data_IF_784891516519
#
_entry.id   IF_784891516519
#
_cell.length_a   1.000
_cell.length_b   1.000
_cell.length_c   1.000
_cell.angle_alpha   90.00
_cell.angle_beta   90.00
_cell.angle_gamma   90.00
#
_symmetry.space_group_name_H-M   'P 1'
#
loop_
_entity.id
_entity.type
_entity.pdbx_description
1 polymer ?
#
# COMPACT_ATOMS: atom_id res chain seq x y z
N UNK A 1 36.48 -55.41 7.33
CA UNK A 1 36.55 -54.02 7.05
C UNK A 1 35.47 -53.54 6.96
N UNK A 2 35.25 -52.70 7.04
CA UNK A 2 33.78 -51.75 7.00
C UNK A 2 34.48 -50.24 5.64
N UNK A 3 34.12 -50.17 4.95
CA UNK A 3 34.08 -49.76 3.76
C UNK A 3 33.34 -48.51 3.35
N UNK A 4 33.45 -47.40 3.64
CA UNK A 4 32.13 -46.13 3.37
C UNK A 4 32.76 -45.61 1.92
N UNK A 5 31.56 -44.78 1.87
CA UNK A 5 31.80 -44.46 0.29
C UNK A 5 32.01 -42.80 -0.01
N UNK A 6 32.98 -42.70 -0.89
CA UNK A 6 33.54 -41.81 -0.72
C UNK A 6 33.12 -40.67 -1.12
N UNK A 7 31.96 -40.39 -1.85
CA UNK A 7 30.88 -39.29 -2.43
C UNK A 7 29.80 -38.95 -1.58
N UNK A 8 29.13 -40.14 -0.88
CA UNK A 8 27.74 -39.87 0.07
C UNK A 8 28.49 -39.91 1.57
N UNK A 9 29.58 -40.71 2.02
CA UNK A 9 29.50 -41.11 3.02
C UNK A 9 29.06 -42.34 3.95
N UNK A 10 28.29 -43.01 3.20
CA UNK A 10 27.44 -43.90 3.47
C UNK A 10 28.10 -45.31 3.59
N UNK A 11 27.77 -46.09 4.48
CA UNK A 11 29.06 -47.31 5.15
C UNK A 11 28.25 -48.54 4.03
N UNK A 12 29.20 -49.60 3.59
CA UNK A 12 29.24 -50.26 2.23
C UNK A 12 29.84 -51.34 2.54
N UNK A 13 29.33 -52.22 2.21
CA UNK A 13 29.33 -54.05 2.61
C UNK A 13 30.96 -54.11 1.85
N UNK A 14 32.26 -54.90 2.18
CA UNK A 14 33.59 -54.80 1.45
C UNK A 14 34.15 -55.61 0.13
N UNK A 15 32.52 -55.99 -0.66
CA UNK A 15 32.80 -56.04 -1.64
C UNK A 15 32.07 -55.69 -2.52
N UNK A 16 31.52 -54.37 -2.48
CA UNK A 16 30.34 -53.34 -2.63
C UNK A 16 31.39 -52.82 -4.32
N UNK A 17 30.51 -53.24 -5.46
CA UNK A 17 31.47 -52.50 -6.37
C UNK A 17 30.94 -50.84 -6.44
N UNK A 18 29.50 -50.72 -6.29
CA UNK A 18 29.01 -49.13 -6.64
C UNK A 18 28.35 -49.04 -5.42
N UNK A 19 28.07 -47.84 -5.06
CA UNK A 19 27.70 -47.31 -3.66
C UNK A 19 25.63 -47.31 -4.43
N UNK A 20 25.15 -48.13 -3.63
CA UNK A 20 23.68 -48.39 -3.88
C UNK A 20 22.68 -46.85 -3.56
N UNK A 21 23.20 -46.26 -2.80
CA UNK A 21 22.60 -44.79 -2.34
C UNK A 21 22.85 -43.71 -3.49
N UNK A 22 24.05 -43.84 -3.94
CA UNK A 22 24.30 -42.59 -4.56
C UNK A 22 24.79 -42.95 -6.04
N UNK A 23 24.99 -44.44 -6.50
CA UNK A 23 25.42 -44.56 -7.99
C UNK A 23 27.11 -44.86 -8.19
N UNK A 24 27.59 -43.93 -7.32
CA UNK A 24 29.05 -44.03 -7.51
C UNK A 24 30.08 -45.53 -7.64
N UNK A 25 30.63 -45.20 -8.50
CA UNK A 25 31.49 -46.61 -8.64
C UNK A 25 32.75 -46.34 -8.39
N UNK A 26 32.69 -47.56 -7.02
CA UNK A 26 34.00 -47.62 -6.11
C UNK A 26 35.38 -48.42 -6.71
N UNK A 27 35.37 -48.97 -8.06
CA UNK A 27 36.06 -49.60 -8.65
C UNK A 27 36.65 -48.46 -9.92
N UNK A 28 36.66 -47.50 -9.81
CA UNK A 28 36.94 -46.28 -10.74
C UNK A 28 38.24 -46.02 -10.05
N UNK A 29 39.34 -46.51 -10.61
CA UNK A 29 40.78 -46.18 -10.27
C UNK A 29 41.12 -45.07 -10.77
N UNK A 30 41.81 -44.32 -9.86
CA UNK A 30 42.70 -42.88 -10.03
C UNK A 30 43.32 -43.11 -11.03
N UNK A 31 42.77 -42.97 -12.46
CA UNK A 31 43.98 -42.59 -13.98
C UNK A 31 43.78 -40.60 -13.85
N UNK A 32 44.57 -40.26 -13.04
CA UNK A 32 44.97 -38.88 -13.05
C UNK A 32 45.71 -38.25 -14.10
N UNK A 33 44.95 -38.57 -15.30
CA UNK A 33 45.60 -37.89 -16.68
C UNK A 33 45.02 -37.44 -17.66
N UNK A 34 43.87 -37.29 -17.19
CA UNK A 34 42.83 -37.14 -18.25
C UNK A 34 42.75 -35.33 -18.07
N UNK A 35 43.02 -34.19 -18.53
CA UNK A 35 42.33 -32.80 -18.64
C UNK A 35 40.91 -32.56 -18.71
N UNK A 36 40.81 -32.26 -17.32
CA UNK A 36 39.53 -32.36 -17.09
C UNK A 36 38.82 -30.89 -17.81
N UNK A 37 38.82 -30.93 -19.12
CA UNK A 37 37.73 -29.71 -19.84
C UNK A 37 37.00 -29.56 -18.55
N UNK A 38 37.21 -28.61 -17.95
CA UNK A 38 35.72 -27.79 -17.35
C UNK A 38 35.27 -27.39 -18.07
N UNK A 39 34.22 -27.81 -18.60
CA UNK A 39 33.32 -27.18 -19.22
C UNK A 39 32.60 -26.11 -18.68
N UNK A 40 32.70 -24.62 -19.67
CA UNK A 40 31.86 -23.46 -18.57
C UNK A 40 30.48 -23.52 -17.96
N UNK A 41 29.85 -25.04 -18.34
CA UNK A 41 28.89 -25.00 -17.46
C UNK A 41 28.31 -24.83 -16.04
N UNK A 42 29.37 -23.85 -14.99
CA UNK A 42 29.20 -23.91 -14.08
C UNK A 42 29.03 -21.98 -13.98
N UNK A 43 29.52 -21.44 -14.92
CA UNK A 43 28.54 -20.13 -14.73
C UNK A 43 27.34 -19.94 -15.34
N UNK A 44 27.18 -20.72 -15.80
CA UNK A 44 25.42 -20.56 -16.50
C UNK A 44 24.86 -20.91 -15.54
N UNK A 45 25.16 -22.02 -14.47
CA UNK A 45 24.12 -22.64 -13.33
C UNK A 45 24.33 -21.39 -12.31
N UNK A 46 25.56 -20.93 -12.02
CA UNK A 46 25.13 -19.48 -11.26
C UNK A 46 24.17 -18.33 -11.19
N UNK A 47 24.49 -17.93 -12.39
CA UNK A 47 23.57 -17.11 -12.92
C UNK A 47 21.53 -17.54 -12.70
N UNK A 48 21.33 -18.92 -12.97
CA UNK A 48 20.01 -19.64 -12.95
C UNK A 48 19.62 -19.24 -11.87
N UNK A 49 20.45 -19.87 -10.72
CA UNK A 49 20.48 -19.68 -9.21
C UNK A 49 20.12 -18.58 -8.58
N UNK A 50 20.67 -17.29 -9.21
CA UNK A 50 20.76 -16.05 -8.59
C UNK A 50 19.39 -15.39 -9.22
N UNK A 51 18.71 -15.82 -10.25
CA UNK A 51 17.38 -15.19 -10.99
C UNK A 51 16.65 -15.06 -9.59
N UNK A 52 15.84 -15.74 -8.70
CA UNK A 52 14.84 -15.12 -7.72
C UNK A 52 15.61 -14.05 -7.14
N UNK A 53 16.85 -13.26 -6.97
CA UNK A 53 17.43 -12.46 -5.94
C UNK A 53 17.23 -10.93 -7.37
N UNK A 54 17.76 -11.45 -8.49
CA UNK A 54 18.27 -9.88 -9.36
C UNK A 54 16.17 -9.80 -9.84
N UNK A 55 15.54 -11.19 -9.90
CA UNK A 55 13.89 -10.18 -10.11
C UNK A 55 13.27 -10.24 -8.55
N UNK A 56 13.93 -10.32 -7.98
CA UNK A 56 13.40 -9.50 -6.31
C UNK A 56 13.40 -7.97 -6.37
N UNK A 57 15.30 -7.76 -6.90
CA UNK A 57 15.39 -6.55 -6.91
C UNK A 57 14.80 -5.65 -7.92
N UNK A 58 14.21 -6.41 -8.98
CA UNK A 58 13.80 -5.90 -10.27
C UNK A 58 12.62 -5.64 -9.86
N UNK A 59 11.95 -6.24 -8.76
CA UNK A 59 10.79 -5.79 -8.41
C UNK A 59 10.38 -4.72 -7.44
N UNK A 60 11.46 -4.66 -6.48
CA UNK A 60 11.58 -3.21 -5.83
C UNK A 60 11.52 -2.18 -6.47
N UNK A 61 12.94 -2.26 -7.40
CA UNK A 61 13.03 -0.65 -8.37
C UNK A 61 11.93 -0.90 -9.07
N UNK A 62 10.78 -1.46 -9.88
CA UNK A 62 9.56 -1.88 -10.11
C UNK A 62 8.39 -1.04 -9.63
N UNK A 63 8.30 -1.19 -8.60
CA UNK A 63 7.22 -0.84 -7.31
C UNK A 63 7.62 0.38 -6.90
N UNK A 64 8.84 1.09 -6.51
CA UNK A 64 9.00 2.37 -6.65
C UNK A 64 8.78 3.01 -7.62
N UNK A 65 9.14 2.83 -8.70
CA UNK A 65 8.83 3.55 -10.08
C UNK A 65 8.02 3.71 -10.26
N UNK A 66 6.92 2.27 -9.88
CA UNK A 66 5.24 2.65 -10.39
C UNK A 66 4.54 3.51 -9.50
N UNK A 67 5.13 3.43 -8.21
CA UNK A 67 4.31 4.63 -7.08
C UNK A 67 5.16 6.02 -7.56
N UNK A 68 5.86 6.39 -7.96
CA UNK A 68 6.08 7.45 -8.62
C UNK A 68 5.57 7.95 -10.23
N UNK A 69 5.22 6.73 -10.64
CA UNK A 69 4.37 7.25 -12.21
C UNK A 69 3.06 7.65 -11.65
N UNK A 70 2.33 6.77 -10.66
CA UNK A 70 1.08 7.28 -10.09
C UNK A 70 0.36 8.85 -9.52
N UNK A 71 1.47 9.91 -8.89
CA UNK A 71 1.00 10.99 -8.33
C UNK A 71 -0.12 11.87 -8.61
N UNK A 72 -0.80 11.29 -10.05
CA UNK A 72 -1.59 12.36 -10.99
C UNK A 72 -3.33 11.32 -10.40
N UNK A 73 -3.04 10.25 -10.22
CA UNK A 73 -4.19 9.09 -10.12
C UNK A 73 -4.35 8.75 -8.51
N UNK A 74 -3.59 8.88 -7.70
CA UNK A 74 -4.05 8.19 -6.30
C UNK A 74 -3.46 8.71 -5.12
N UNK A 75 -3.15 10.21 -5.15
CA UNK A 75 -2.40 10.81 -4.18
C UNK A 75 -0.99 10.21 -3.42
N UNK A 76 -0.37 10.98 -2.85
CA UNK A 76 1.06 10.90 -1.94
C UNK A 76 0.92 9.83 -1.25
N UNK A 77 -0.18 9.52 -0.22
CA UNK A 77 -0.44 8.30 0.49
C UNK A 77 -0.13 7.08 -0.02
N UNK A 78 -0.95 6.57 -1.12
CA UNK A 78 -0.74 5.49 -1.28
C UNK A 78 0.67 4.89 -2.29
N UNK A 79 1.11 6.19 -2.95
CA UNK A 79 2.49 5.95 -3.21
C UNK A 79 3.65 5.69 -2.60
N UNK A 80 4.05 6.21 -1.29
CA UNK A 80 4.50 6.46 -0.13
C UNK A 80 4.48 4.95 0.41
N UNK A 81 3.05 4.25 0.36
CA UNK A 81 2.53 3.26 0.75
C UNK A 81 3.33 2.13 -0.03
N UNK A 82 2.97 2.59 -0.80
CA UNK A 82 3.56 1.07 -2.69
C UNK A 82 5.05 0.88 -1.97
N UNK A 83 5.40 2.00 -2.35
CA UNK A 83 7.09 1.88 -2.22
C UNK A 83 7.66 1.57 -0.80
N UNK A 84 6.94 1.67 0.54
CA UNK A 84 7.31 0.98 1.32
C UNK A 84 6.83 -0.39 1.75
N UNK A 85 5.87 -1.25 1.04
CA UNK A 85 5.70 -2.28 1.08
C UNK A 85 6.52 -2.74 0.67
N UNK A 86 7.05 -2.65 -1.35
CA UNK A 86 7.73 -3.33 -1.84
C UNK A 86 9.16 -3.13 -1.45
N UNK A 87 9.49 -2.06 -1.44
CA UNK A 87 11.31 -2.18 -0.40
C UNK A 87 11.23 -2.71 0.69
N UNK A 88 10.14 -2.78 1.73
CA UNK A 88 10.45 -3.64 3.36
C UNK A 88 10.27 -5.07 3.22
N UNK A 89 9.28 -5.51 2.10
CA UNK A 89 8.78 -6.32 1.98
C UNK A 89 9.51 -7.77 0.88
N UNK A 90 10.09 -6.96 -0.15
CA UNK A 90 11.73 -7.34 -0.59
C UNK A 90 12.62 -7.19 -0.11
N UNK A 91 13.14 -6.58 0.44
CA UNK A 91 14.45 -6.62 1.08
C UNK A 91 14.61 -7.73 2.28
N UNK A 92 13.45 -8.02 3.08
CA UNK A 92 13.21 -9.31 3.76
C UNK A 92 12.83 -10.84 3.26
N UNK A 93 12.40 -10.05 2.06
CA UNK A 93 12.25 -11.92 1.23
C UNK A 93 13.72 -12.23 0.72
N UNK A 94 14.61 -10.98 0.37
CA UNK A 94 16.09 -11.32 -0.12
C UNK A 94 17.06 -11.74 1.25
N UNK A 95 16.83 -11.15 2.59
CA UNK A 95 17.25 -11.24 3.12
C UNK A 95 17.23 -13.22 4.23
N UNK A 96 15.99 -13.33 3.90
CA UNK A 96 15.21 -14.44 4.21
C UNK A 96 16.46 -15.55 3.27
N UNK A 97 16.20 -15.24 1.81
CA UNK A 97 16.66 -16.66 0.36
C UNK A 97 18.28 -16.27 0.80
N UNK A 98 18.97 -15.48 1.06
CA UNK A 98 20.50 -14.80 0.83
C UNK A 98 21.17 -15.25 2.26
N UNK A 99 21.00 -14.92 3.40
CA UNK A 99 21.21 -14.75 4.76
C UNK A 99 20.89 -16.04 5.55
N UNK A 100 19.72 -16.23 5.62
CA UNK A 100 19.15 -17.36 6.09
C UNK A 100 18.69 -18.69 5.67
N UNK A 101 18.94 -18.29 4.32
CA UNK A 101 18.98 -19.98 3.53
C UNK A 101 17.45 -21.09 3.88
N UNK A 102 16.66 -19.62 4.07
CA UNK A 102 15.05 -20.10 4.11
C UNK A 102 14.35 -19.99 2.77
N UNK A 103 14.14 -20.68 1.58
CA UNK A 103 13.65 -20.09 1.01
C UNK A 103 12.23 -20.36 0.56
N UNK A 104 11.19 -21.35 1.43
CA UNK A 104 10.27 -21.69 1.68
C UNK A 104 9.22 -20.28 2.25
N UNK A 105 10.58 -19.65 3.58
CA UNK A 105 9.68 -18.27 3.76
C UNK A 105 9.80 -17.01 3.42
N UNK A 106 11.29 -16.89 1.97
CA UNK A 106 10.86 -16.15 1.62
C UNK A 106 10.47 -16.11 0.72
N UNK A 107 9.73 -16.84 -0.55
CA UNK A 107 8.75 -17.43 -1.05
C UNK A 107 7.52 -16.98 -0.62
N UNK A 108 7.06 -17.01 1.04
CA UNK A 108 5.71 -16.85 1.48
C UNK A 108 6.22 -14.94 1.73
N UNK A 109 6.90 -14.58 1.54
CA UNK A 109 7.37 -12.88 1.99
C UNK A 109 7.40 -12.71 0.31
N UNK A 110 7.80 -13.16 -0.62
CA UNK A 110 7.81 -12.60 -1.86
C UNK A 110 6.17 -12.32 -2.15
N UNK A 111 5.27 -13.33 -2.23
CA UNK A 111 4.25 -13.55 -2.50
C UNK A 111 3.18 -12.28 -1.86
N UNK A 112 2.98 -12.40 -0.51
CA UNK A 112 2.52 -11.67 0.83
C UNK A 112 2.68 -9.98 0.55
N UNK A 113 4.22 -9.74 -0.22
CA UNK A 113 4.61 -8.44 -0.86
C UNK A 113 3.69 -8.12 -1.91
N UNK A 114 4.35 -9.43 -3.04
CA UNK A 114 3.41 -8.81 -4.25
C UNK A 114 2.00 -8.85 -4.50
N UNK A 115 1.13 -9.59 -2.95
CA UNK A 115 -0.40 -9.48 -3.11
C UNK A 115 -0.60 -7.66 -2.56
N UNK A 116 0.15 -7.71 -1.24
CA UNK A 116 -0.11 -6.41 -0.58
C UNK A 116 0.29 -5.15 -1.92
N UNK A 117 1.42 -5.22 -2.59
CA UNK A 117 1.07 -4.01 -3.58
C UNK A 117 0.14 -4.03 -4.82
N UNK A 118 -0.37 -5.41 -4.57
CA UNK A 118 -1.46 -5.46 -5.57
C UNK A 118 -3.17 -4.33 -5.49
N UNK A 119 -2.98 -5.08 -3.78
CA UNK A 119 -4.08 -4.60 -3.04
C UNK A 119 -3.83 -3.25 -2.60
N UNK A 120 -3.11 -2.23 -2.72
CA UNK A 120 -3.08 -1.30 -2.44
C UNK A 120 -2.61 -0.39 -3.45
N UNK A 121 -2.07 -0.64 -4.91
CA UNK A 121 -1.87 -0.03 -5.77
C UNK A 121 -3.04 -0.04 -7.09
N UNK A 122 -3.25 -1.41 -6.83
CA UNK A 122 -4.04 -1.91 -7.94
C UNK A 122 -3.76 -2.28 -9.43
N UNK A 123 -4.08 -1.66 -10.19
CA UNK A 123 -3.05 -2.15 -11.66
C UNK A 123 -2.24 -1.40 -11.87
N UNK A 124 -1.75 -0.39 -11.31
CA UNK A 124 -0.33 0.22 -11.35
C UNK A 124 0.46 -0.59 -10.92
N UNK A 125 0.14 -1.74 -9.75
CA UNK A 125 1.37 -2.31 -9.05
C UNK A 125 1.13 -3.16 -9.43
N UNK A 126 0.64 -4.07 -11.11
CA UNK A 126 0.68 -5.30 -11.76
C UNK A 126 1.70 -6.04 -11.76
N UNK A 127 3.05 -5.01 -12.47
CA UNK A 127 4.57 -5.25 -13.08
C UNK A 127 5.14 -6.14 -11.90
N UNK A 128 4.98 -5.35 -10.64
CA UNK A 128 6.35 -5.57 -9.79
C UNK A 128 5.46 -6.70 -8.55
N UNK A 129 3.83 -6.84 -8.52
CA UNK A 129 3.67 -8.19 -8.12
C UNK A 129 3.85 -9.47 -8.95
N UNK A 130 3.77 -9.43 -9.90
CA UNK A 130 3.78 -10.79 -11.29
C UNK A 130 5.33 -10.85 -11.00
N UNK A 131 6.66 -9.49 -10.86
CA UNK A 131 8.04 -9.78 -10.16
C UNK A 131 8.35 -10.42 -8.90
N UNK A 132 7.78 -10.36 -7.92
CA UNK A 132 8.02 -10.86 -6.80
C UNK A 132 6.88 -12.30 -7.09
N UNK A 133 5.90 -12.50 -7.48
CA UNK A 133 5.60 -13.88 -7.40
C UNK A 133 6.59 -14.75 -8.21
N UNK A 134 6.98 -14.33 -9.34
CA UNK A 134 7.79 -14.90 -9.79
C UNK A 134 9.41 -15.55 -9.33
N UNK A 135 9.89 -14.13 -8.89
CA UNK A 135 11.48 -14.51 -8.07
C UNK A 135 10.74 -15.74 -6.75
N UNK A 136 9.39 -16.02 -6.37
CA UNK A 136 9.04 -16.83 -5.39
C UNK A 136 8.85 -18.46 -5.77
N UNK A 137 8.50 -17.96 -6.90
CA UNK A 137 8.42 -19.33 -7.29
C UNK A 137 9.68 -19.94 -7.73
N UNK A 138 10.66 -19.24 -8.18
CA UNK A 138 12.37 -19.54 -8.72
C UNK A 138 12.92 -19.24 -7.82
N UNK A 139 12.16 -18.99 -6.21
CA UNK A 139 13.12 -19.17 -4.97
C UNK A 139 13.01 -20.91 -4.43
N UNK A 140 11.60 -21.35 -4.06
CA UNK A 140 11.45 -22.42 -4.60
C UNK A 140 11.67 -23.77 -5.70
N UNK A 141 11.95 -23.08 -6.62
CA UNK A 141 12.12 -24.45 -7.54
C UNK A 141 14.24 -24.72 -8.08
N UNK A 142 14.57 -23.15 -7.31
CA UNK A 142 15.97 -23.36 -7.31
C UNK A 142 16.55 -23.79 -6.17
N UNK A 143 16.00 -23.22 -5.21
CA UNK A 143 16.88 -23.60 -3.93
C UNK A 143 16.33 -24.73 -3.17
N UNK A 144 14.85 -25.29 -3.49
CA UNK A 144 14.73 -26.52 -3.26
C UNK A 144 14.44 -26.79 -1.37
N UNK A 145 15.42 -26.22 -0.72
CA UNK A 145 15.39 -26.85 1.12
C UNK A 145 14.39 -26.16 1.27
N UNK A 146 13.48 -26.65 2.42
CA UNK A 146 12.40 -25.98 2.93
C UNK A 146 12.56 -25.73 4.17
N UNK A 147 12.50 -25.05 4.73
CA UNK A 147 12.27 -24.15 6.14
C UNK A 147 12.42 -25.13 7.02
N UNK A 148 13.36 -25.22 8.07
CA UNK A 148 13.08 -25.99 9.38
C UNK A 148 12.94 -25.28 10.60
N UNK A 149 12.94 -24.19 10.29
CA UNK A 149 13.32 -23.54 11.77
C UNK A 149 12.07 -22.47 11.54
N UNK A 150 11.11 -23.24 12.32
CA UNK A 150 9.40 -22.65 12.77
C UNK A 150 9.61 -21.22 13.28
N UNK A 151 10.71 -20.65 13.91
CA UNK A 151 10.82 -18.99 14.67
C UNK A 151 11.02 -18.34 13.48
N UNK A 152 11.84 -18.51 12.54
CA UNK A 152 11.31 -17.28 11.08
C UNK A 152 10.13 -17.98 10.41
N UNK A 153 9.33 -18.22 10.29
CA UNK A 153 7.68 -17.81 10.17
C UNK A 153 6.95 -16.68 10.50
N UNK A 154 7.39 -16.01 11.65
CA UNK A 154 6.90 -14.96 12.23
C UNK A 154 7.27 -13.97 11.36
N UNK A 155 8.34 -13.69 10.98
CA UNK A 155 8.94 -12.67 9.72
C UNK A 155 7.83 -12.13 8.84
N UNK A 156 7.27 -13.11 7.76
CA UNK A 156 6.61 -12.93 6.93
C UNK A 156 4.94 -12.25 7.69
N UNK A 157 4.83 -13.21 8.97
CA UNK A 157 3.79 -12.34 9.60
C UNK A 157 3.66 -10.70 10.47
N UNK A 158 5.36 -10.86 10.67
CA UNK A 158 5.88 -9.02 11.27
C UNK A 158 5.71 -8.48 10.36
N UNK A 159 6.41 -8.47 9.27
CA UNK A 159 6.07 -7.47 7.89
C UNK A 159 4.55 -7.30 8.05
N UNK A 160 3.90 -7.82 7.60
CA UNK A 160 2.30 -8.05 6.81
C UNK A 160 2.61 -6.86 8.07
N UNK A 161 2.10 -7.13 9.53
CA UNK A 161 1.82 -6.40 10.88
C UNK A 161 2.22 -5.05 10.68
N UNK A 162 3.25 -4.96 10.71
CA UNK A 162 4.51 -3.70 10.33
C UNK A 162 3.93 -3.18 9.32
N UNK A 163 3.60 -3.09 8.18
CA UNK A 163 2.98 -2.91 6.96
C UNK A 163 2.07 -2.52 7.20
N UNK A 164 0.54 -2.70 7.90
CA UNK A 164 -0.25 -2.39 8.17
C UNK A 164 -0.46 -1.54 9.63
N UNK A 165 0.44 -1.49 10.18
CA UNK A 165 0.32 -0.36 11.79
C UNK A 165 0.92 0.84 11.07
N UNK A 166 2.11 1.06 10.02
CA UNK A 166 2.62 1.99 9.21
C UNK A 166 1.48 2.58 8.57
N UNK A 167 0.50 1.97 7.71
CA UNK A 167 -0.61 2.50 6.90
C UNK A 167 -1.53 2.87 8.01
N UNK A 168 -1.93 2.63 8.69
CA UNK A 168 -2.45 3.20 10.31
C UNK A 168 -1.90 4.30 10.97
N UNK A 169 -0.60 4.12 10.93
CA UNK A 169 0.15 5.52 11.36
C UNK A 169 0.28 6.73 10.40
N UNK A 170 0.21 6.32 9.12
CA UNK A 170 0.32 7.70 8.49
C UNK A 170 -0.95 7.72 7.71
N UNK A 171 -2.00 7.13 7.63
CA UNK A 171 -3.51 7.89 7.69
C UNK A 171 -3.72 8.68 8.74
N UNK A 172 -3.19 8.23 10.14
CA UNK A 172 -3.50 9.12 11.11
C UNK A 172 -2.83 10.55 10.87
N UNK A 173 -1.38 10.36 10.42
CA UNK A 173 -0.91 11.33 10.63
C UNK A 173 -1.11 12.09 9.38
N UNK A 174 -1.71 11.73 8.37
CA UNK A 174 -2.38 12.33 6.93
C UNK A 174 -3.64 13.30 7.66
N UNK A 175 -4.46 12.33 8.10
CA UNK A 175 -5.80 13.32 8.34
C UNK A 175 -5.22 14.87 9.61
N UNK A 176 -4.43 13.99 10.85
CA UNK A 176 -3.41 15.63 11.58
C UNK A 176 -3.49 16.53 10.80
N UNK A 177 -2.58 16.70 9.60
CA UNK A 177 -2.10 17.37 9.16
C UNK A 177 -2.85 18.24 8.42
N UNK A 178 -3.65 17.43 7.57
CA UNK A 178 -5.24 18.06 6.82
C UNK A 178 -6.06 18.74 7.52
N UNK A 179 -6.45 18.35 8.77
CA UNK A 179 -7.34 19.02 9.94
C UNK A 179 -6.66 20.39 10.10
N UNK A 180 -5.22 20.28 10.34
CA UNK A 180 -4.47 21.31 10.66
C UNK A 180 -3.89 22.58 9.67
N UNK A 181 -4.68 22.33 8.77
CA UNK A 181 -4.26 23.20 7.36
C UNK A 181 -5.16 23.47 6.94
N UNK A 182 -6.54 23.14 7.33
CA UNK A 182 -7.96 23.93 7.04
C UNK A 182 -8.13 24.79 8.13
N UNK A 183 -8.73 25.91 7.56
CA UNK A 183 -8.85 27.24 8.40
C UNK A 183 -10.44 27.74 8.01
N UNK A 184 -11.41 27.64 8.40
CA UNK A 184 -12.94 27.75 7.85
C UNK A 184 -13.38 29.17 8.65
N UNK A 185 -13.51 30.18 7.94
CA UNK A 185 -13.69 31.45 9.07
C UNK A 185 -14.96 32.36 8.80
N UNK A 186 -15.14 33.30 9.11
CA UNK A 186 -16.52 34.10 8.61
C UNK A 186 -17.83 33.71 8.30
N UNK A 187 -18.00 32.62 8.96
CA UNK A 187 -18.75 31.89 8.36
C UNK A 187 -20.44 32.61 8.82
N UNK A 188 -21.54 33.05 8.09
CA UNK A 188 -22.33 33.95 8.39
C UNK A 188 -23.97 33.33 7.37
N UNK A 189 -25.25 33.37 7.66
CA UNK A 189 -26.22 33.33 7.29
C UNK A 189 -27.66 34.46 6.59
N UNK A 190 -28.26 34.44 5.26
CA UNK A 190 -29.32 35.39 5.43
C UNK A 190 -30.54 34.44 4.80
N UNK A 191 -30.86 33.65 5.30
CA UNK A 191 -31.93 33.42 4.96
C UNK A 191 -33.03 33.75 5.57
N UNK A 192 -34.33 33.71 4.52
CA UNK A 192 -35.46 34.64 4.78
C UNK A 192 -36.43 33.83 4.02
N UNK A 193 -37.47 34.49 5.11
CA UNK A 193 -38.93 33.87 4.76
C UNK A 193 -39.60 34.98 3.42
N UNK A 194 -40.25 34.32 2.17
CA UNK A 194 -40.15 35.13 0.76
C UNK A 194 -41.81 35.57 1.18
N UNK A 195 -42.42 35.53 2.23
CA UNK A 195 -43.52 35.83 2.65
C UNK A 195 -44.83 35.19 1.78
N UNK A 196 -44.78 34.16 0.98
CA UNK A 196 -45.24 32.94 0.28
C UNK A 196 -45.04 31.31 0.66
N UNK A 197 -44.81 31.16 1.68
CA UNK A 197 -44.22 30.38 2.48
C UNK A 197 -42.90 29.49 2.02
N UNK A 198 -42.09 30.03 1.47
CA UNK A 198 -40.36 29.55 1.09
C UNK A 198 -39.56 29.99 2.17
N UNK A 199 -38.73 29.50 2.51
CA UNK A 199 -37.07 30.06 2.61
C UNK A 199 -36.61 30.03 1.86
N UNK A 200 -35.73 31.41 1.87
CA UNK A 200 -34.37 30.63 0.68
C UNK A 200 -33.69 31.79 0.96
N UNK A 201 -32.63 31.73 1.20
CA UNK A 201 -30.56 32.49 1.38
C UNK A 201 -30.17 31.39 1.04
N UNK A 202 -28.82 31.94 1.70
CA UNK A 202 -27.37 30.89 1.51
C UNK A 202 -26.47 31.43 2.97
N UNK A 203 -25.77 30.26 3.20
CA UNK A 203 -24.85 30.06 3.97
C UNK A 203 -23.49 30.22 3.32
N UNK A 204 -22.94 31.35 3.62
CA UNK A 204 -21.36 31.42 3.16
C UNK A 204 -20.48 31.55 4.46
N UNK A 205 -18.97 31.61 3.74
CA UNK A 205 -17.93 32.24 4.72
C UNK A 205 -16.71 31.63 3.91
N UNK A 206 -15.58 31.76 3.97
CA UNK A 206 -14.39 31.57 3.52
C UNK A 206 -13.65 30.67 4.39
N UNK A 207 -12.90 29.96 3.33
CA UNK A 207 -11.60 28.81 3.50
C UNK A 207 -10.40 28.86 3.24
N UNK A 208 -9.20 28.94 4.37
CA UNK A 208 -8.34 28.69 4.28
C UNK A 208 -7.65 27.63 3.94
N UNK A 209 -7.07 27.22 2.68
CA UNK A 209 -5.95 25.83 2.42
C UNK A 209 -4.62 25.93 2.90
N UNK A 210 -4.13 25.77 3.57
CA UNK A 210 -2.95 25.82 4.18
C UNK A 210 -1.42 24.72 3.38
N UNK A 211 -2.23 23.46 2.95
CA UNK A 211 -1.71 22.40 1.96
C UNK A 211 -2.01 22.13 1.22
N UNK A 212 -0.93 21.51 0.37
CA UNK A 212 -1.84 21.08 -0.77
C UNK A 212 -3.05 19.71 -1.01
N UNK A 213 -3.81 19.56 -1.64
CA UNK A 213 -4.85 18.70 -1.31
C UNK A 213 -5.25 18.11 -3.24
N UNK A 214 -5.83 17.25 -3.67
CA UNK A 214 -5.85 16.70 -4.76
C UNK A 214 -7.58 17.03 -5.00
N UNK A 215 -8.32 17.15 -4.07
CA UNK A 215 -9.46 17.82 -4.16
C UNK A 215 -10.43 18.61 -2.84
N UNK A 216 -10.70 19.42 -2.47
CA UNK A 216 -11.55 19.85 -1.96
C UNK A 216 -12.62 20.10 -1.98
N UNK A 217 -14.07 20.43 -0.80
CA UNK A 217 -14.91 20.37 -1.28
C UNK A 217 -15.82 21.03 0.24
N UNK A 218 -16.80 22.13 -0.02
CA UNK A 218 -16.94 22.43 0.92
C UNK A 218 -18.61 21.95 0.60
N UNK A 219 -19.49 20.80 1.79
CA UNK A 219 -20.81 21.03 1.72
C UNK A 219 -21.59 21.85 2.99
N UNK A 220 -22.34 22.02 2.41
CA UNK A 220 -23.55 22.89 3.62
C UNK A 220 -24.82 21.60 3.68
N UNK A 221 -25.38 21.39 5.15
CA UNK A 221 -26.76 20.44 4.96
C UNK A 221 -27.48 21.13 6.01
N UNK A 222 -28.57 21.79 5.82
CA UNK A 222 -29.52 22.16 6.55
C UNK A 222 -30.71 21.46 7.01
N UNK A 223 -30.92 21.76 8.32
CA UNK A 223 -31.72 20.60 9.19
C UNK A 223 -32.92 21.43 9.86
N UNK A 224 -33.98 20.68 10.25
CA UNK A 224 -35.18 20.77 11.21
C UNK A 224 -34.58 20.88 12.50
N UNK A 225 -35.90 21.13 13.37
CA UNK A 225 -35.88 20.91 14.85
C UNK A 225 -35.76 19.85 15.31
N UNK A 226 -36.07 19.09 14.66
CA UNK A 226 -35.92 17.45 14.88
C UNK A 226 -34.42 16.47 14.11
N UNK A 227 -33.45 17.72 13.60
CA UNK A 227 -32.36 17.17 13.37
C UNK A 227 -32.54 16.34 12.35
N UNK A 228 -33.19 16.27 11.63
CA UNK A 228 -33.60 16.00 10.56
C UNK A 228 -32.62 16.74 9.11
N UNK A 229 -31.96 16.00 8.45
CA UNK A 229 -31.74 17.12 7.03
C UNK A 229 -32.50 17.28 6.09
N UNK A 230 -32.96 18.38 5.68
CA UNK A 230 -33.75 18.91 5.03
C UNK A 230 -32.96 18.89 3.67
N UNK A 231 -31.92 19.92 3.34
CA UNK A 231 -31.57 20.09 2.01
C UNK A 231 -29.77 19.65 2.37
N UNK A 232 -29.03 19.21 1.33
CA UNK A 232 -27.37 19.45 1.18
C UNK A 232 -27.53 19.79 -0.08
N UNK A 233 -26.01 21.00 0.29
CA UNK A 233 -25.73 21.60 -1.21
C UNK A 233 -24.12 21.77 -1.36
N UNK A 234 -23.59 21.40 -2.48
CA UNK A 234 -22.13 21.69 -2.47
C UNK A 234 -21.91 23.32 -2.48
N UNK A 235 -21.42 23.95 -1.62
CA UNK A 235 -21.02 25.28 -1.30
C UNK A 235 -19.77 25.90 -2.26
N UNK A 236 -18.76 24.84 -1.99
CA UNK A 236 -17.26 25.21 -2.98
C UNK A 236 -16.72 23.71 -3.09
N UNK A 237 -16.00 23.76 -4.76
CA UNK A 237 -15.29 22.34 -5.02
C UNK A 237 -14.38 22.89 -5.93
N UNK A 238 -13.10 22.43 -5.52
CA UNK A 238 -11.97 22.66 -6.70
C UNK A 238 -10.91 21.29 -6.33
N UNK A 239 -10.35 21.00 -7.74
CA UNK A 239 -9.57 20.13 -8.30
C UNK A 239 -8.10 20.56 -7.85
N UNK A 240 -7.14 20.17 -6.84
CA UNK A 240 -5.93 21.24 -6.86
C UNK A 240 -5.53 22.00 -6.19
N UNK A 241 -6.27 22.52 -5.09
CA UNK A 241 -6.61 23.96 -4.81
C UNK A 241 -5.24 24.42 -4.36
N UNK A 242 -4.79 25.62 -4.50
CA UNK A 242 -3.64 26.42 -4.08
C UNK A 242 -3.28 26.31 -2.51
N UNK A 243 -2.53 26.12 -2.57
CA UNK A 243 -1.75 26.03 -1.24
C UNK A 243 -1.51 27.44 -0.48
N UNK A 244 -1.85 28.08 0.71
CA UNK A 244 -1.97 29.08 0.76
C UNK A 244 -2.79 30.69 0.71
N UNK A 245 -3.60 30.21 -0.20
CA UNK A 245 -5.21 30.78 -0.75
C UNK A 245 -6.44 30.53 0.18
N UNK A 246 -6.99 31.49 0.39
CA UNK A 246 -8.19 31.47 1.18
C UNK A 246 -9.14 31.63 -0.01
N UNK A 247 -10.48 30.68 -0.28
CA UNK A 247 -11.66 30.89 -0.80
C UNK A 247 -13.28 30.92 -0.47
N UNK A 248 -14.31 30.96 -1.21
CA UNK A 248 -15.42 31.88 -0.97
C UNK A 248 -15.82 30.91 -1.17
N UNK A 249 -17.01 30.20 -0.53
CA UNK A 249 -17.94 28.88 -0.59
C UNK A 249 -19.34 29.93 0.09
N UNK A 250 -20.38 29.26 -1.04
CA UNK A 250 -22.20 29.79 -0.59
C UNK A 250 -22.55 28.56 -1.16
N UNK A 251 -23.18 28.20 -0.01
CA UNK A 251 -24.39 27.05 0.18
C UNK A 251 -25.80 27.64 0.17
N UNK A 252 -26.20 27.24 -0.65
CA UNK A 252 -28.06 28.02 -1.52
C UNK A 252 -28.68 26.93 -0.63
N UNK A 253 -30.04 27.65 0.05
CA UNK A 253 -30.98 26.97 0.66
C UNK A 253 -32.20 27.62 -0.20
N UNK A 254 -33.79 26.65 -0.72
CA UNK A 254 -34.17 27.17 -0.90
C UNK A 254 -35.57 25.74 -1.13
N UNK A 255 -36.16 25.75 0.04
CA UNK A 255 -37.49 25.12 0.55
C UNK A 255 -38.63 25.61 1.34
N UNK A 256 -39.61 25.63 0.94
CA UNK A 256 -41.08 24.98 2.02
C UNK A 256 -40.63 24.89 3.78
N UNK A 257 -39.70 24.43 3.98
CA UNK A 257 -39.62 24.00 5.38
C UNK A 257 -38.30 25.31 6.16
N UNK A 258 -38.77 25.39 6.89
CA UNK A 258 -37.64 26.21 7.87
C UNK A 258 -36.43 25.79 8.15
N UNK A 259 -34.89 25.66 7.73
CA UNK A 259 -33.99 25.29 8.25
C UNK A 259 -33.85 26.27 9.77
N UNK A 260 -33.25 25.16 10.61
CA UNK A 260 -33.18 26.07 12.26
C UNK A 260 -31.39 26.04 12.07
N UNK A 261 -31.05 25.06 11.83
CA UNK A 261 -29.50 24.80 11.55
C UNK A 261 -28.56 24.25 10.66
N UNK A 262 -27.54 24.55 10.07
CA UNK A 262 -26.85 24.26 9.38
C UNK A 262 -25.52 23.56 9.62
N UNK A 263 -24.83 22.42 8.77
CA UNK A 263 -24.03 21.81 9.26
C UNK A 263 -22.77 22.19 8.21
N UNK A 264 -21.42 22.95 8.39
CA UNK A 264 -20.85 23.07 7.13
C UNK A 264 -19.07 21.72 7.40
N UNK A 265 -18.87 21.41 6.39
CA UNK A 265 -18.35 20.11 6.25
C UNK A 265 -17.15 20.37 4.79
N UNK A 266 -16.25 19.83 5.61
CA UNK A 266 -14.97 20.63 4.62
C UNK A 266 -14.36 18.69 4.25
N UNK A 267 -14.52 17.96 3.00
CA UNK A 267 -13.86 16.65 2.97
C UNK A 267 -13.06 16.80 1.78
N UNK A 268 -12.19 16.12 1.82
CA UNK A 268 -11.11 15.95 0.86
C UNK A 268 -11.05 15.08 -0.29
N UNK A 269 -12.12 14.50 0.00
CA UNK A 269 -12.91 13.39 -1.53
C UNK A 269 -14.35 13.37 -1.09
N UNK A 270 -14.92 13.79 -2.43
CA UNK A 270 -16.48 13.86 -2.72
C UNK A 270 -17.04 12.24 -1.80
N UNK A 271 -16.37 11.14 -1.84
CA UNK A 271 -16.90 9.63 -1.04
C UNK A 271 -16.00 9.83 0.49
N UNK A 272 -15.61 10.84 1.00
CA UNK A 272 -15.04 10.99 2.37
C UNK A 272 -15.98 10.98 3.64
N UNK A 273 -15.80 9.74 4.33
CA UNK A 273 -17.05 9.84 5.38
C UNK A 273 -16.78 10.94 6.44
N UNK A 274 -15.29 10.76 6.54
CA UNK A 274 -14.73 11.34 7.45
C UNK A 274 -14.42 12.92 7.33
N UNK A 275 -15.23 14.03 8.05
CA UNK A 275 -14.72 15.68 7.43
C UNK A 275 -13.15 15.83 8.07
N UNK A 276 -12.46 16.69 6.85
CA UNK A 276 -10.96 17.66 7.60
C UNK A 276 -12.09 18.71 8.44
N UNK A 277 -13.09 19.31 8.55
CA UNK A 277 -13.97 20.03 9.39
C UNK A 277 -15.12 19.95 9.26
N UNK A 278 -15.73 20.31 10.50
CA UNK A 278 -17.18 20.41 10.62
C UNK A 278 -17.58 21.66 11.85
N UNK A 279 -18.65 22.44 11.59
CA UNK A 279 -19.18 23.32 12.36
C UNK A 279 -20.55 23.03 12.11
N UNK A 280 -21.60 23.12 13.07
CA UNK A 280 -22.87 23.61 13.39
C UNK A 280 -23.34 25.15 13.47
N UNK A 281 -24.05 25.66 12.65
CA UNK A 281 -24.54 27.07 12.84
C UNK A 281 -25.77 26.84 13.30
N UNK A 282 -26.20 28.01 14.47
CA UNK A 282 -27.77 28.39 14.00
C UNK A 282 -27.64 29.06 13.28
N UNK A 283 -29.42 28.59 12.82
CA UNK A 283 -29.58 29.91 11.65
C UNK A 283 -30.87 30.80 12.20
N UNK A 284 -30.73 32.39 11.99
CA UNK A 284 -31.45 33.28 12.75
C UNK A 284 -32.54 33.65 10.98
N UNK A 285 -34.31 33.34 11.12
CA UNK A 285 -34.39 33.72 10.00
C UNK A 285 -35.11 34.73 9.93
N UNK A 286 -35.07 36.25 9.09
CA UNK A 286 -35.38 37.42 9.39
C UNK A 286 -36.96 37.09 8.54
N UNK A 287 -37.64 37.15 9.23
CA UNK A 287 -38.90 37.96 8.48
C UNK A 287 -39.36 38.88 7.81
N UNK A 288 -39.41 38.73 6.34
CA UNK A 288 -39.64 39.50 5.25
C UNK A 288 -40.24 40.07 5.66
N UNK A 289 -40.46 41.40 5.93
CA UNK A 289 -41.51 42.39 5.93
C UNK A 289 -42.45 42.96 4.55
#
# INVERSE_FOLDING_TARGET
MVQYCRKCGKELDDDAEFCDDCGFNLNESLNDNKPVVKHDQNNKNEFITKLPLILAIIGIIVSVAEGLGTPMLMGWDNILTAMGIGIIGGLMGILLMEKLDEPLIAAVEFIATGALVYIFIGRFGEISAVLFIIAAILALYFKGHYAHNKKLWAIPILTVVLIFVMLIAGGALYQMNAENSIEVGNITSDIKNDGYGYYNGKVYGDIFVGTSFDYLEVTVNFYDSQDKILYSTIAWNELNPDSGKTYKFEGMYFDQKQPIKAEVKVVDSAKSTTPLYSENITLTTESGV
#
